data_IF_990782127474
#
_entry.id   IF_990782127474
#
_cell.length_a   1.000
_cell.length_b   1.000
_cell.length_c   1.000
_cell.angle_alpha   90.00
_cell.angle_beta   90.00
_cell.angle_gamma   90.00
#
_symmetry.space_group_name_H-M   'P 1'
#
loop_
_entity.id
_entity.type
_entity.pdbx_description
1 polymer ?
#
# COMPACT_ATOMS: atom_id res chain seq x y z
N UNK A 1 2.61 19.39 -11.83
CA UNK A 1 2.38 18.09 -11.20
C UNK A 1 3.48 16.87 -11.68
N UNK A 2 3.69 15.97 -11.29
CA UNK A 2 4.06 14.64 -12.02
C UNK A 2 3.26 13.94 -12.83
N UNK A 3 4.02 12.89 -13.51
CA UNK A 3 3.37 12.28 -14.56
C UNK A 3 3.35 11.07 -13.71
N UNK A 4 2.54 10.02 -14.55
CA UNK A 4 2.38 8.50 -13.76
C UNK A 4 3.91 7.57 -13.78
N UNK A 5 4.65 8.02 -14.51
CA UNK A 5 6.50 7.65 -14.97
C UNK A 5 7.10 8.02 -13.73
N UNK A 6 6.97 9.34 -13.65
CA UNK A 6 7.51 10.30 -12.69
C UNK A 6 7.43 9.55 -11.11
N UNK A 7 6.23 9.26 -10.66
CA UNK A 7 5.08 8.60 -9.93
C UNK A 7 5.83 7.85 -9.94
N UNK A 8 5.95 6.57 -10.48
CA UNK A 8 6.66 5.33 -10.18
C UNK A 8 8.08 5.24 -10.46
N UNK A 9 8.91 6.09 -10.63
CA UNK A 9 10.55 6.27 -10.72
C UNK A 9 10.97 6.67 -9.03
N UNK A 10 9.61 7.47 -8.68
CA UNK A 10 10.18 8.21 -7.26
C UNK A 10 9.98 6.99 -6.61
N UNK A 11 8.72 6.15 -6.34
CA UNK A 11 8.19 5.66 -5.61
C UNK A 11 9.43 4.15 -5.87
N UNK A 12 9.98 3.60 -6.90
CA UNK A 12 11.26 2.56 -7.32
C UNK A 12 12.57 3.16 -6.22
N UNK A 13 12.46 4.40 -6.69
CA UNK A 13 14.13 5.06 -5.46
C UNK A 13 13.64 4.65 -4.74
N UNK A 14 12.31 5.31 -3.76
CA UNK A 14 12.56 5.31 -2.42
C UNK A 14 12.39 3.49 -1.83
N UNK A 15 11.63 2.81 -2.64
CA UNK A 15 11.63 1.27 -2.47
C UNK A 15 13.05 0.86 -2.37
N UNK A 16 13.74 0.87 -3.18
CA UNK A 16 15.10 0.44 -3.54
C UNK A 16 15.87 0.79 -2.67
N UNK A 17 15.92 1.86 -1.88
CA UNK A 17 16.70 2.34 -0.86
C UNK A 17 16.85 2.04 0.57
N UNK A 18 15.09 2.00 0.70
CA UNK A 18 14.86 1.19 1.98
C UNK A 18 14.81 0.47 2.26
N UNK A 19 14.67 -1.11 0.72
CA UNK A 19 14.75 -2.22 1.22
C UNK A 19 15.82 -2.69 0.54
N UNK A 20 16.75 -1.99 0.27
CA UNK A 20 17.92 -2.86 -0.39
C UNK A 20 17.96 -3.89 -1.52
N UNK A 21 16.63 -3.60 -2.27
CA UNK A 21 16.27 -4.27 -3.62
C UNK A 21 16.99 -3.89 -4.67
N UNK A 22 17.09 -4.56 -5.68
CA UNK A 22 17.73 -4.15 -7.18
C UNK A 22 16.44 -3.34 -7.77
N UNK A 23 16.90 -2.61 -8.29
CA UNK A 23 15.44 -1.69 -8.95
C UNK A 23 14.47 -2.44 -10.08
N UNK A 24 15.01 -3.49 -11.23
CA UNK A 24 14.48 -4.55 -11.54
C UNK A 24 13.87 -5.63 -10.81
N UNK A 25 13.69 -5.41 -9.72
CA UNK A 25 12.87 -6.18 -8.79
C UNK A 25 11.41 -5.19 -8.32
N UNK A 26 11.75 -4.19 -8.28
CA UNK A 26 10.49 -3.12 -8.04
C UNK A 26 9.43 -3.04 -9.44
N UNK A 27 8.77 -4.05 -9.82
CA UNK A 27 7.69 -3.94 -10.94
C UNK A 27 6.20 -3.41 -10.31
N UNK A 28 5.40 -3.12 -11.17
CA UNK A 28 4.22 -2.96 -10.95
C UNK A 28 3.50 -3.38 -10.09
N UNK A 29 4.06 -4.87 -10.29
CA UNK A 29 2.71 -6.15 -9.96
C UNK A 29 3.49 -7.03 -8.69
N UNK A 30 4.91 -6.10 -8.03
CA UNK A 30 5.44 -7.14 -7.15
C UNK A 30 4.45 -6.85 -5.83
N UNK A 31 4.55 -7.47 -4.66
CA UNK A 31 4.01 -7.37 -3.57
C UNK A 31 5.46 -6.65 -2.95
N UNK A 32 4.65 -5.92 -1.85
CA UNK A 32 5.82 -5.35 -0.83
C UNK A 32 6.21 -5.92 -0.06
N UNK A 33 5.38 -6.67 0.65
CA UNK A 33 6.05 -7.85 2.23
C UNK A 33 6.60 -9.29 1.02
N UNK A 34 5.60 -10.15 -0.07
CA UNK A 34 5.95 -11.06 -0.52
C UNK A 34 6.78 -11.09 -1.71
N UNK A 35 6.95 -10.18 -2.35
CA UNK A 35 7.83 -9.89 -3.31
C UNK A 35 9.15 -9.25 -2.65
N UNK A 36 8.78 -8.32 -2.54
CA UNK A 36 10.13 -7.16 -1.90
C UNK A 36 10.85 -7.53 -0.92
N UNK A 37 9.95 -8.82 0.30
CA UNK A 37 10.28 -8.86 1.49
C UNK A 37 10.39 -7.63 2.62
N UNK A 38 9.10 -7.07 2.85
CA UNK A 38 9.19 -5.11 3.41
C UNK A 38 8.80 -5.82 4.72
N UNK A 39 9.32 -5.31 6.16
CA UNK A 39 8.68 -5.98 6.90
C UNK A 39 8.04 -4.15 7.52
N UNK A 40 7.34 -5.01 9.06
CA UNK A 40 6.89 -3.34 9.62
C UNK A 40 7.25 -2.49 9.61
N UNK A 41 8.80 -2.71 10.17
CA UNK A 41 9.84 -1.03 10.75
C UNK A 41 9.81 -0.54 8.93
N UNK A 42 10.24 -1.62 7.70
CA UNK A 42 10.50 -0.91 6.98
C UNK A 42 9.49 0.05 5.89
N UNK A 43 8.43 -0.32 6.49
CA UNK A 43 6.71 0.69 5.99
C UNK A 43 6.80 2.08 6.57
N UNK A 44 7.79 2.63 8.16
CA UNK A 44 7.85 3.76 8.14
C UNK A 44 9.03 4.64 7.82
N UNK A 45 9.42 3.86 6.73
CA UNK A 45 10.84 4.39 5.79
C UNK A 45 10.56 4.63 4.87
N UNK A 46 10.37 3.31 4.04
CA UNK A 46 9.59 3.97 2.96
C UNK A 46 8.21 4.95 3.07
N UNK A 47 7.49 5.20 4.19
CA UNK A 47 6.40 6.09 3.94
C UNK A 47 7.11 7.57 4.12
N UNK A 48 8.19 7.99 5.03
CA UNK A 48 9.23 8.26 5.22
C UNK A 48 10.06 9.04 3.99
N UNK A 49 10.48 8.63 3.59
CA UNK A 49 10.96 8.99 2.07
C UNK A 49 9.70 9.54 1.18
N UNK A 50 8.64 8.48 0.82
CA UNK A 50 7.57 9.45 -0.08
C UNK A 50 7.43 10.33 0.57
N UNK A 51 7.09 10.82 1.93
CA UNK A 51 6.48 12.21 1.93
C UNK A 51 7.62 12.82 1.33
N UNK A 52 9.05 12.80 1.95
CA UNK A 52 10.03 13.47 1.11
C UNK A 52 10.11 13.65 -0.22
N UNK A 53 9.99 13.02 -0.86
CA UNK A 53 10.10 12.77 -2.31
C UNK A 53 9.09 13.64 -3.17
N UNK A 54 7.53 13.25 -2.15
CA UNK A 54 6.67 14.16 -3.13
C UNK A 54 6.44 15.48 -2.66
N UNK A 55 6.83 15.75 -1.68
CA UNK A 55 6.24 16.89 -0.38
C UNK A 55 5.22 16.80 -0.14
N UNK A 56 4.33 15.99 0.89
CA UNK A 56 3.31 15.42 1.27
C UNK A 56 3.34 14.91 2.51
N UNK A 57 2.28 15.14 3.10
CA UNK A 57 2.44 13.84 4.74
C UNK A 57 1.49 12.88 4.10
N UNK A 58 1.72 11.61 5.00
CA UNK A 58 1.30 10.07 4.38
C UNK A 58 0.77 9.80 5.79
N UNK A 59 -0.57 10.16 6.53
CA UNK A 59 -1.52 9.02 7.92
C UNK A 59 -1.14 7.52 6.98
N UNK A 60 -0.47 7.21 8.51
CA UNK A 60 -0.52 5.52 7.94
C UNK A 60 -1.67 4.83 8.05
N UNK A 61 -2.69 5.49 8.85
CA UNK A 61 -4.16 4.79 8.81
C UNK A 61 -4.89 4.96 7.40
N UNK A 62 -4.36 5.64 6.43
CA UNK A 62 -4.94 5.24 5.13
C UNK A 62 -4.09 4.65 4.42
N UNK A 63 -2.70 4.15 4.39
CA UNK A 63 -2.10 2.63 3.96
C UNK A 63 -2.10 1.27 4.37
N UNK A 64 -2.57 1.54 5.87
CA UNK A 64 -2.59 0.49 6.68
C UNK A 64 -3.64 0.51 7.73
N UNK A 65 -5.09 0.16 7.43
CA UNK A 65 -6.19 0.26 8.07
C UNK A 65 -5.80 -0.96 9.79
N UNK A 66 -5.61 -0.64 9.97
CA UNK A 66 -5.46 -1.10 11.59
C UNK A 66 -6.11 -1.18 12.37
N UNK A 67 -6.88 -0.04 12.95
CA UNK A 67 -8.29 0.14 13.10
C UNK A 67 -9.80 -0.62 12.40
N UNK A 68 -9.69 -0.89 11.09
CA UNK A 68 -10.29 -1.47 10.55
C UNK A 68 -9.92 -3.44 11.18
N UNK A 69 -8.69 -3.49 10.70
CA UNK A 69 -8.28 -4.94 11.14
C UNK A 69 -8.02 -5.85 12.48
N UNK A 70 -8.26 -4.53 13.42
CA UNK A 70 -8.20 -5.16 14.89
C UNK A 70 -9.63 -4.62 15.12
N UNK A 71 -10.36 -4.04 14.97
CA UNK A 71 -12.10 -4.03 15.71
C UNK A 71 -12.84 -5.48 15.52
N UNK A 72 -13.11 -5.61 16.86
CA UNK A 72 -14.30 -6.64 16.65
C UNK A 72 -15.53 -6.96 15.49
N UNK A 73 -15.83 -5.56 14.91
CA UNK A 73 -17.13 -5.58 14.44
C UNK A 73 -16.86 -6.08 12.43
N UNK A 74 -15.41 -5.91 12.68
CA UNK A 74 -15.04 -5.93 11.41
C UNK A 74 -14.01 -7.25 10.81
N UNK A 75 -13.80 -7.48 11.91
CA UNK A 75 -13.23 -8.93 12.25
C UNK A 75 -13.23 -9.84 13.19
N UNK A 76 -13.73 -11.49 12.64
CA UNK A 76 -14.73 -12.64 13.19
C UNK A 76 -13.66 -13.51 12.87
N UNK A 77 -13.07 -14.56 13.93
CA UNK A 77 -12.93 -15.21 13.41
C UNK A 77 -11.13 -15.67 12.44
N UNK A 78 -10.45 -14.11 12.89
CA UNK A 78 -9.45 -14.32 11.82
C UNK A 78 -9.80 -13.79 10.36
N UNK A 79 -10.88 -13.00 10.25
CA UNK A 79 -11.42 -12.95 8.42
C UNK A 79 -12.13 -11.79 8.95
N UNK A 80 -11.85 -11.18 7.85
CA UNK A 80 -12.68 -9.56 7.82
C UNK A 80 -14.23 -9.91 7.33
N UNK A 81 -14.98 -9.38 7.84
CA UNK A 81 -16.50 -9.20 7.63
C UNK A 81 -16.94 -8.84 6.35
N UNK A 82 -18.16 -9.06 5.98
CA UNK A 82 -18.63 -7.86 4.73
C UNK A 82 -18.43 -6.48 4.94
N UNK A 83 -19.08 -6.29 6.10
CA UNK A 83 -19.14 -4.84 6.78
C UNK A 83 -17.42 -4.74 6.38
N UNK A 84 -16.75 -4.96 6.71
CA UNK A 84 -14.59 -4.66 6.93
C UNK A 84 -14.62 -4.74 5.60
N UNK A 85 -14.99 -5.41 4.79
CA UNK A 85 -14.14 -5.39 3.67
C UNK A 85 -14.82 -4.29 3.06
N UNK A 86 -16.13 -3.77 2.75
CA UNK A 86 -17.21 -2.56 2.39
C UNK A 86 -15.96 -1.40 2.88
N UNK A 87 -15.64 -1.10 4.23
CA UNK A 87 -15.28 -0.22 4.61
C UNK A 87 -13.39 0.02 3.95
N UNK A 88 -13.14 -1.14 3.95
CA UNK A 88 -11.82 -1.28 3.64
C UNK A 88 -11.93 -0.82 2.01
N UNK A 89 -12.87 -1.22 0.95
CA UNK A 89 -12.92 -0.65 0.35
C UNK A 89 -12.79 1.00 -0.50
N UNK A 90 -14.21 1.35 0.83
CA UNK A 90 -14.54 2.91 1.18
C UNK A 90 -12.56 3.47 1.59
N UNK A 91 -12.26 2.87 2.13
CA UNK A 91 -10.80 3.70 3.01
C UNK A 91 -10.03 3.62 1.72
N UNK A 92 -9.69 2.87 1.37
CA UNK A 92 -8.13 2.59 0.40
C UNK A 92 -9.09 2.06 -1.36
N UNK A 93 -9.55 3.29 -2.23
CA UNK A 93 -9.88 3.02 -3.39
C UNK A 93 -8.68 2.70 -4.86
N UNK A 94 -7.66 2.78 -4.07
CA UNK A 94 -6.36 2.56 -4.85
C UNK A 94 -6.38 1.69 -5.11
N UNK A 95 -6.60 0.70 -3.99
CA UNK A 95 -5.98 -1.06 -3.57
C UNK A 95 -7.41 -2.10 -4.55
N UNK A 96 -6.21 -2.79 -5.41
CA UNK A 96 -7.02 -3.74 -5.75
C UNK A 96 -7.61 -4.98 -4.61
N UNK A 97 -8.73 -4.49 -4.24
CA UNK A 97 -9.16 -5.78 -3.22
C UNK A 97 -9.61 -7.08 -3.32
N UNK A 98 -9.64 -6.98 -4.64
CA UNK A 98 -10.42 -8.01 -5.43
C UNK A 98 -10.05 -9.53 -4.66
N UNK A 99 -8.90 -9.91 -4.58
CA UNK A 99 -8.58 -11.34 -4.29
C UNK A 99 -8.61 -11.26 -2.79
N UNK A 100 -8.28 -10.22 -2.39
CA UNK A 100 -8.44 -9.80 -0.47
C UNK A 100 -10.20 -10.61 -0.20
N UNK A 101 -10.94 -9.93 -0.94
CA UNK A 101 -12.58 -10.31 -0.73
C UNK A 101 -13.08 -11.20 -0.55
N UNK A 102 -11.97 -12.21 -1.80
CA UNK A 102 -12.81 -13.59 -2.50
C UNK A 102 -11.81 -14.43 -1.12
N UNK A 103 -10.97 -14.12 -0.59
CA UNK A 103 -10.75 -14.78 0.69
C UNK A 103 -9.63 -13.79 1.94
N UNK A 104 -10.60 -12.86 2.92
CA UNK A 104 -10.58 -11.82 3.74
C UNK A 104 -9.86 -12.44 4.75
N UNK A 105 -8.74 -13.16 4.80
CA UNK A 105 -7.50 -13.69 5.69
C UNK A 105 -6.99 -12.27 6.29
N UNK A 106 -7.35 -11.75 8.16
CA UNK A 106 -6.30 -10.75 8.38
C UNK A 106 -4.89 -11.06 8.35
N UNK A 107 -4.41 -12.01 8.14
CA UNK A 107 -2.79 -12.18 8.09
C UNK A 107 -2.40 -12.19 6.43
N UNK A 108 -3.36 -12.23 5.47
CA UNK A 108 -3.02 -11.80 4.20
C UNK A 108 -2.71 -10.43 3.75
N UNK A 109 -3.67 -9.58 5.24
CA UNK A 109 -3.77 -8.37 4.50
C UNK A 109 -2.46 -7.62 4.03
N UNK A 110 -1.45 -7.85 4.40
CA UNK A 110 0.32 -7.33 4.11
C UNK A 110 0.93 -7.72 3.08
N UNK A 111 -0.11 -8.70 2.98
CA UNK A 111 0.65 -9.29 1.18
C UNK A 111 0.11 -8.39 0.27
N UNK A 112 -1.21 -7.81 0.73
CA UNK A 112 -1.61 -7.53 -0.84
C UNK A 112 -1.06 -5.97 -1.83
N UNK A 113 -0.85 -5.45 -0.82
CA UNK A 113 0.00 -3.98 -1.02
C UNK A 113 0.78 -4.73 -2.68
N UNK A 114 0.86 -4.10 -3.64
CA UNK A 114 1.44 -3.84 -4.43
C UNK A 114 2.27 -2.67 -5.00
N UNK A 115 3.51 -2.66 -5.68
CA UNK A 115 4.05 -1.12 -5.88
C UNK A 115 2.93 -0.40 -6.72
N UNK A 116 2.26 -1.15 -7.56
CA UNK A 116 1.02 -0.43 -8.15
C UNK A 116 0.34 0.42 -7.61
N UNK A 117 -0.25 -0.33 -6.19
CA UNK A 117 -1.28 0.41 -5.42
C UNK A 117 -0.11 1.59 -5.14
N UNK A 118 0.36 1.38 -4.01
CA UNK A 118 1.20 2.67 -3.85
C UNK A 118 1.52 3.74 -4.58
N UNK A 119 1.61 3.48 -6.21
CA UNK A 119 1.97 4.15 -7.14
C UNK A 119 0.09 4.90 -7.27
N UNK A 120 -0.70 4.53 -6.94
CA UNK A 120 -2.15 5.06 -7.20
C UNK A 120 -2.20 5.73 -6.44
N UNK A 121 -1.94 5.40 -5.04
CA UNK A 121 -2.39 6.56 -3.81
C UNK A 121 -1.41 7.30 -3.95
N UNK A 122 -0.02 7.35 -4.21
CA UNK A 122 0.34 8.74 -4.66
C UNK A 122 0.15 9.40 -5.22
N UNK A 123 -0.34 8.95 -6.69
CA UNK A 123 -1.26 9.88 -7.61
C UNK A 123 -2.77 10.51 -7.28
N UNK A 124 -3.18 9.66 -6.55
CA UNK A 124 -4.60 10.31 -5.69
C UNK A 124 -4.25 11.79 -4.76
N UNK A 125 -3.06 11.30 -4.33
CA UNK A 125 -2.54 12.90 -3.15
C UNK A 125 -1.86 13.80 -3.82
N UNK A 126 -1.01 13.79 -4.82
CA UNK A 126 -0.19 15.04 -5.62
C UNK A 126 -1.16 15.10 -6.94
N UNK A 127 -2.06 14.25 -7.37
CA UNK A 127 -2.56 14.68 -8.55
C UNK A 127 -1.72 14.29 -9.80
N UNK A 128 -1.95 13.77 -11.28
CA UNK A 128 -0.64 13.47 -12.14
C UNK A 128 -1.68 14.07 -13.61
N UNK A 129 -0.39 14.50 -13.97
CA UNK A 129 -0.69 14.83 -15.50
C UNK A 129 -0.49 13.95 -16.57
N UNK A 130 -1.79 13.28 -17.45
CA UNK A 130 -1.02 12.64 -18.40
C UNK A 130 -2.09 11.36 -18.25
#
# INVERSE_FOLDING_TARGET
MPTKEEVFQKVQTALVEALAVDEDEVTAEATMVGDLGAESIDFLDIVFRLEKAFGIEIPRSELFPEDILTNAQYVKDGRVTEAGVAELKSRMPFADLRKFEANPVVQEFPNLLTVNDMCRYIERKVGVSG
#
